data_IF_843998495362
#
_entry.id   IF_843998495362
#
_cell.length_a   1.000
_cell.length_b   1.000
_cell.length_c   1.000
_cell.angle_alpha   90.00
_cell.angle_beta   90.00
_cell.angle_gamma   90.00
#
_symmetry.space_group_name_H-M   'P 1'
#
loop_
_entity.id
_entity.type
_entity.pdbx_description
1 polymer ?
#
# COMPACT_ATOMS: atom_id res chain seq x y z
N UNK A 1 1.58 5.32 15.95
CA UNK A 1 3.10 5.04 15.21
C UNK A 1 2.41 5.38 13.51
N UNK A 2 3.17 5.75 12.99
CA UNK A 2 2.91 6.37 11.59
C UNK A 2 3.96 5.40 10.85
N UNK A 3 3.62 4.94 10.03
CA UNK A 3 3.83 3.50 9.16
C UNK A 3 5.10 4.45 7.79
N UNK A 4 4.48 5.36 7.52
CA UNK A 4 5.04 6.50 6.31
C UNK A 4 4.57 5.81 5.45
N UNK A 5 4.51 6.64 4.14
CA UNK A 5 4.10 6.41 2.68
C UNK A 5 4.49 4.99 2.11
N UNK A 6 3.87 4.67 2.01
CA UNK A 6 4.27 3.03 1.25
C UNK A 6 5.21 2.95 0.29
N UNK A 7 5.61 1.98 0.03
CA UNK A 7 6.94 1.61 -1.07
C UNK A 7 5.94 2.26 -2.30
N UNK A 8 6.51 3.30 -3.65
CA UNK A 8 6.03 3.01 -5.08
C UNK A 8 6.28 1.85 -5.68
N UNK A 9 4.82 1.53 -6.45
CA UNK A 9 5.36 0.56 -7.00
C UNK A 9 5.99 0.72 -8.33
N UNK A 10 6.73 0.18 -9.25
CA UNK A 10 7.60 0.88 -10.69
C UNK A 10 6.34 0.77 -11.75
N UNK A 11 5.28 -0.50 -11.68
CA UNK A 11 4.62 -0.22 -12.42
C UNK A 11 3.27 -1.00 -12.18
N UNK A 12 2.69 0.38 -11.36
CA UNK A 12 1.59 0.18 -10.67
C UNK A 12 1.43 1.52 -9.71
N UNK A 13 0.15 1.49 -8.76
CA UNK A 13 0.29 2.94 -8.42
C UNK A 13 -0.51 2.24 -6.69
N UNK A 14 -0.14 2.62 -5.68
CA UNK A 14 -0.90 2.79 -4.78
C UNK A 14 -2.40 3.55 -4.13
N UNK A 15 -3.16 3.39 -3.34
CA UNK A 15 -3.89 3.88 -2.55
C UNK A 15 -4.24 4.01 -1.33
N UNK A 16 -4.25 4.59 -0.34
CA UNK A 16 -4.78 4.26 1.08
C UNK A 16 -6.17 4.78 1.45
N UNK A 17 -6.42 3.87 2.00
CA UNK A 17 -8.00 4.01 1.97
C UNK A 17 -8.39 4.64 2.99
N UNK A 18 -7.74 5.59 3.89
CA UNK A 18 -7.57 6.00 5.31
C UNK A 18 -7.01 7.53 4.54
N UNK A 19 -6.39 7.86 3.64
CA UNK A 19 -5.52 9.02 3.28
C UNK A 19 -4.46 9.27 4.12
N UNK A 20 -4.25 8.28 5.03
CA UNK A 20 -3.12 8.69 6.19
C UNK A 20 -2.25 7.26 5.88
N UNK A 21 -1.17 7.39 7.10
CA UNK A 21 -0.14 6.19 6.89
C UNK A 21 0.07 6.18 8.56
N UNK A 22 -1.20 6.21 9.79
CA UNK A 22 -0.98 6.10 10.80
C UNK A 22 -1.67 4.69 10.66
N UNK A 23 -1.26 3.96 12.20
CA UNK A 23 -1.97 2.63 12.65
C UNK A 23 -3.01 2.37 12.94
N UNK A 24 -3.48 1.11 11.85
CA UNK A 24 -4.41 0.51 11.29
C UNK A 24 -5.05 1.04 9.94
N UNK A 25 -4.34 2.12 9.34
CA UNK A 25 -4.29 2.60 8.13
C UNK A 25 -4.06 1.24 6.99
N UNK A 26 -4.79 0.92 5.58
CA UNK A 26 -4.26 0.65 4.85
C UNK A 26 -4.03 0.89 3.24
N UNK A 27 -2.77 0.57 2.95
CA UNK A 27 -2.65 0.49 1.85
C UNK A 27 -2.93 -0.39 0.89
N UNK A 28 -3.45 0.00 -0.59
CA UNK A 28 -3.98 -1.36 -1.26
C UNK A 28 -3.11 -0.91 -2.60
N UNK A 29 -2.44 -2.02 -3.48
CA UNK A 29 -1.60 -2.02 -4.16
C UNK A 29 -2.11 -2.76 -5.48
N UNK A 30 -2.36 -1.47 -6.46
CA UNK A 30 -2.85 -1.93 -8.24
C UNK A 30 -1.97 -1.80 -9.19
N UNK A 31 -1.81 -3.04 -10.00
CA UNK A 31 -0.80 -2.88 -10.87
C UNK A 31 -1.56 -2.83 -12.33
N UNK A 32 -0.32 -2.02 -13.37
CA UNK A 32 -0.57 -1.70 -14.17
C UNK A 32 -1.39 -2.72 -15.58
N UNK A 33 -1.75 -2.32 -16.72
CA UNK A 33 -2.23 -3.50 -17.58
C UNK A 33 -1.36 -4.32 -17.93
N UNK A 34 -1.01 -5.78 -17.74
CA UNK A 34 -0.22 -6.84 -18.04
C UNK A 34 0.85 -6.97 -16.88
N UNK A 35 0.38 -6.31 -15.99
CA UNK A 35 1.53 -6.52 -14.69
C UNK A 35 0.77 -7.23 -13.61
N UNK A 36 1.59 -8.02 -12.69
CA UNK A 36 0.92 -8.41 -11.45
C UNK A 36 1.93 -8.53 -10.72
N UNK A 37 0.53 -8.21 -9.48
CA UNK A 37 1.70 -7.82 -8.01
C UNK A 37 2.46 -8.88 -7.59
N UNK A 38 3.30 -9.32 -7.07
CA UNK A 38 3.90 -10.73 -6.76
C UNK A 38 4.26 -9.89 -5.29
N UNK A 39 2.80 -10.52 -4.47
CA UNK A 39 3.11 -10.76 -3.29
C UNK A 39 1.34 -10.21 -2.35
N UNK A 40 1.56 -9.51 -0.99
CA UNK A 40 -0.21 -8.68 -0.95
C UNK A 40 -0.30 -7.77 -1.74
N UNK A 41 -1.22 -7.40 -2.38
CA UNK A 41 -1.88 -6.07 -2.65
C UNK A 41 -2.48 -5.40 -1.77
N UNK A 42 -2.78 -5.73 -0.57
CA UNK A 42 -3.03 -5.01 0.71
C UNK A 42 -2.13 -5.00 1.84
N UNK A 43 -1.32 -3.59 2.42
CA UNK A 43 -0.64 -3.95 3.07
C UNK A 43 -1.10 -3.01 4.26
N UNK A 44 -0.94 -3.35 5.87
CA UNK A 44 -1.86 -2.68 7.00
C UNK A 44 -0.73 -2.07 7.62
N UNK A 45 -1.04 -0.96 8.12
CA UNK A 45 -0.10 -0.18 9.47
C UNK A 45 -0.17 -0.89 10.45
N UNK A 46 0.61 -1.71 10.84
CA UNK A 46 0.44 -2.53 12.69
C UNK A 46 1.60 -1.80 13.19
N UNK A 47 0.62 -1.58 14.59
CA UNK A 47 2.04 -0.82 15.49
C UNK A 47 2.95 -2.08 15.78
N UNK A 48 4.28 -1.39 16.02
CA UNK A 48 5.06 -2.10 16.67
C UNK A 48 5.58 -2.42 17.79
#
# INVERSE_FOLDING_TARGET
VDCGEPESTEHGHYTLTSNATYYGAAAIYECDSNYELDGFARRLCLEN
#
